data_IF_291194500380
#
_entry.id   IF_291194500380
#
_cell.length_a   1.000
_cell.length_b   1.000
_cell.length_c   1.000
_cell.angle_alpha   90.00
_cell.angle_beta   90.00
_cell.angle_gamma   90.00
#
_symmetry.space_group_name_H-M   'P 1'
#
loop_
_entity.id
_entity.type
_entity.pdbx_description
1 polymer ?
2 non-polymer ?
3 non-polymer ?
4 non-polymer ?
5 water ?
#
# COMPACT_ATOMS: atom_id res chain seq x y z
N UNK A 16 20.51 -0.36 15.87
CA UNK A 16 21.71 0.43 15.44
C UNK A 16 21.42 1.10 14.07
N UNK A 17 21.49 2.44 14.00
CA UNK A 17 21.41 3.22 12.74
C UNK A 17 20.18 2.81 11.93
N UNK A 18 18.95 3.00 12.45
CA UNK A 18 17.74 2.62 11.70
C UNK A 18 17.49 3.67 10.59
N UNK A 19 17.21 3.25 9.36
CA UNK A 19 17.01 4.15 8.20
C UNK A 19 15.54 4.36 7.92
N UNK A 20 14.66 3.69 8.68
CA UNK A 20 13.20 3.77 8.44
C UNK A 20 12.49 4.16 9.75
N UNK A 21 12.91 5.26 10.36
CA UNK A 21 12.46 5.71 11.69
C UNK A 21 11.55 6.92 11.53
N UNK A 22 11.91 7.90 10.70
CA UNK A 22 11.23 9.23 10.60
C UNK A 22 10.54 9.35 9.23
N UNK A 23 9.37 9.98 9.20
CA UNK A 23 8.68 10.40 7.97
C UNK A 23 8.85 11.91 7.84
N UNK A 24 9.33 12.29 6.67
CA UNK A 24 9.47 13.70 6.25
C UNK A 24 8.56 13.95 5.06
N UNK A 25 8.16 15.23 4.87
CA UNK A 25 7.50 15.67 3.64
C UNK A 25 8.43 15.38 2.44
N UNK A 26 7.89 14.66 1.45
CA UNK A 26 8.59 14.26 0.22
C UNK A 26 9.02 15.50 -0.59
N UNK A 27 8.28 16.60 -0.54
CA UNK A 27 8.58 17.81 -1.35
C UNK A 27 9.67 18.65 -0.70
N UNK A 28 9.78 18.77 0.61
CA UNK A 28 10.68 19.80 1.22
C UNK A 28 11.50 19.25 2.39
N UNK A 29 11.15 18.09 2.98
CA UNK A 29 11.94 17.49 4.08
C UNK A 29 11.44 17.82 5.46
N UNK A 30 10.40 18.62 5.61
CA UNK A 30 9.80 18.92 6.94
C UNK A 30 9.53 17.63 7.73
N UNK A 31 9.89 17.62 9.01
CA UNK A 31 9.66 16.48 9.93
C UNK A 31 8.15 16.33 10.14
N UNK A 32 7.58 15.15 9.92
CA UNK A 32 6.11 14.93 10.02
C UNK A 32 5.76 13.84 11.06
N UNK A 33 6.33 12.63 11.01
CA UNK A 33 5.93 11.58 11.94
C UNK A 33 7.04 10.52 12.06
N UNK A 34 6.71 9.38 12.66
CA UNK A 34 7.66 8.28 12.96
C UNK A 34 6.95 6.98 12.69
N UNK A 35 7.72 5.92 12.37
CA UNK A 35 7.20 4.57 12.16
C UNK A 35 6.59 4.13 13.52
N UNK A 36 7.23 4.55 14.63
CA UNK A 36 6.80 4.21 16.00
C UNK A 36 5.37 4.69 16.27
N UNK A 37 4.90 5.69 15.55
CA UNK A 37 3.60 6.36 15.79
C UNK A 37 2.52 5.83 14.84
N UNK A 38 2.83 4.81 14.05
CA UNK A 38 1.80 4.18 13.18
C UNK A 38 0.69 3.62 14.06
N UNK A 39 -0.56 3.73 13.62
CA UNK A 39 -1.76 3.34 14.40
C UNK A 39 -2.59 2.34 13.59
N UNK A 40 -2.74 1.07 14.01
CA UNK A 40 -3.68 0.14 13.36
C UNK A 40 -5.18 0.43 13.59
N UNK A 41 -5.77 1.40 12.86
CA UNK A 41 -7.23 1.71 12.93
C UNK A 41 -8.03 0.61 12.23
N UNK A 42 -9.00 -0.01 12.90
CA UNK A 42 -9.75 -1.15 12.35
C UNK A 42 -8.88 -2.37 12.12
N UNK A 43 -7.70 -2.45 12.75
CA UNK A 43 -6.81 -3.63 12.64
C UNK A 43 -5.75 -3.48 11.55
N UNK A 44 -5.68 -2.34 10.84
CA UNK A 44 -4.65 -2.08 9.81
C UNK A 44 -4.27 -0.60 9.80
N UNK A 45 -2.97 -0.29 9.73
CA UNK A 45 -2.47 1.11 9.63
C UNK A 45 -2.75 1.66 8.23
N UNK A 46 -2.84 0.80 7.20
CA UNK A 46 -3.13 1.19 5.80
C UNK A 46 -4.63 1.07 5.46
N UNK A 47 -5.20 2.12 4.86
CA UNK A 47 -6.60 2.21 4.37
C UNK A 47 -6.58 2.86 2.98
N UNK A 48 -7.09 2.17 1.95
CA UNK A 48 -7.19 2.77 0.59
C UNK A 48 -8.60 3.33 0.45
N UNK A 49 -8.71 4.57 0.06
CA UNK A 49 -9.98 5.35 0.14
C UNK A 49 -10.08 6.20 -1.12
N UNK A 50 -11.28 6.66 -1.47
CA UNK A 50 -11.44 7.66 -2.53
C UNK A 50 -12.36 8.77 -2.07
N UNK A 51 -12.09 9.97 -2.59
CA UNK A 51 -12.89 11.18 -2.29
C UNK A 51 -14.01 11.30 -3.33
N UNK A 52 -14.94 12.27 -3.16
CA UNK A 52 -16.03 12.44 -4.11
C UNK A 52 -15.59 12.80 -5.53
N UNK A 53 -14.39 13.34 -5.72
CA UNK A 53 -13.78 13.64 -7.03
C UNK A 53 -13.12 12.36 -7.61
N UNK A 54 -13.27 11.22 -6.93
CA UNK A 54 -12.80 9.89 -7.35
C UNK A 54 -11.30 9.73 -7.17
N UNK A 55 -10.61 10.66 -6.54
CA UNK A 55 -9.14 10.56 -6.32
C UNK A 55 -8.92 9.44 -5.28
N UNK A 56 -8.02 8.51 -5.57
CA UNK A 56 -7.66 7.34 -4.72
C UNK A 56 -6.46 7.76 -3.87
N UNK A 57 -6.50 7.47 -2.57
CA UNK A 57 -5.38 7.73 -1.64
C UNK A 57 -5.06 6.44 -0.90
N UNK A 58 -3.78 6.14 -0.76
CA UNK A 58 -3.28 5.10 0.18
C UNK A 58 -2.94 5.81 1.49
N UNK A 59 -3.78 5.67 2.50
CA UNK A 59 -3.67 6.45 3.75
C UNK A 59 -3.04 5.55 4.83
N UNK A 60 -2.04 6.07 5.53
CA UNK A 60 -1.48 5.46 6.76
C UNK A 60 -1.98 6.28 7.95
N UNK A 61 -2.54 5.61 8.96
CA UNK A 61 -2.97 6.26 10.23
C UNK A 61 -1.78 6.35 11.19
N UNK A 62 -1.62 7.53 11.77
CA UNK A 62 -0.63 7.84 12.80
C UNK A 62 -1.35 8.41 14.01
N UNK A 63 -0.90 8.00 15.21
CA UNK A 63 -1.42 8.54 16.48
C UNK A 63 -1.04 10.02 16.59
N UNK A 64 0.10 10.40 16.04
CA UNK A 64 0.76 11.71 16.30
C UNK A 64 1.46 12.12 15.02
N UNK A 65 1.47 13.41 14.77
CA UNK A 65 2.25 14.06 13.69
C UNK A 65 2.61 15.45 14.13
N UNK A 66 3.58 16.04 13.46
CA UNK A 66 4.07 17.41 13.69
C UNK A 66 4.35 18.06 12.32
N UNK A 67 4.65 19.35 12.34
CA UNK A 67 5.11 20.13 11.18
C UNK A 67 3.99 20.37 10.16
N UNK A 68 2.73 20.07 10.50
CA UNK A 68 1.56 20.26 9.62
C UNK A 68 0.90 21.62 9.92
N UNK A 69 0.06 22.08 9.01
CA UNK A 69 -0.87 23.23 9.20
C UNK A 69 -2.29 22.71 8.89
N UNK A 70 -3.16 22.70 9.89
CA UNK A 70 -4.57 22.20 9.79
C UNK A 70 -5.42 23.41 9.40
N UNK A 71 -6.16 23.26 8.31
CA UNK A 71 -6.78 24.39 7.58
C UNK A 71 -8.28 24.25 7.73
N UNK A 72 -8.95 25.36 8.03
CA UNK A 72 -10.41 25.42 8.14
C UNK A 72 -10.89 24.80 9.45
N UNK A 73 -12.14 24.38 9.48
CA UNK A 73 -12.80 23.84 10.68
C UNK A 73 -13.24 22.42 10.33
N UNK A 74 -13.40 21.54 11.33
CA UNK A 74 -13.68 20.13 11.05
C UNK A 74 -15.00 19.97 10.27
N UNK A 75 -15.08 18.95 9.43
CA UNK A 75 -16.30 18.53 8.71
C UNK A 75 -16.47 17.02 8.90
N UNK A 76 -17.69 16.56 9.13
CA UNK A 76 -18.04 15.13 9.13
C UNK A 76 -18.40 14.63 7.73
N UNK A 77 -18.46 15.52 6.73
CA UNK A 77 -18.95 15.20 5.36
C UNK A 77 -18.04 14.13 4.75
N UNK A 78 -18.59 12.97 4.41
CA UNK A 78 -17.89 11.92 3.63
C UNK A 78 -16.68 11.39 4.42
N UNK A 79 -16.66 11.51 5.74
CA UNK A 79 -15.53 10.99 6.54
C UNK A 79 -15.37 9.49 6.23
N UNK A 80 -14.12 9.09 5.95
CA UNK A 80 -13.74 7.67 5.76
C UNK A 80 -13.75 6.89 7.07
N UNK A 81 -13.79 7.54 8.23
CA UNK A 81 -13.66 6.89 9.56
C UNK A 81 -14.88 7.25 10.37
N UNK A 82 -15.78 6.28 10.61
CA UNK A 82 -17.09 6.53 11.26
C UNK A 82 -16.85 7.27 12.57
N UNK A 83 -17.58 8.36 12.81
CA UNK A 83 -17.58 9.08 14.10
C UNK A 83 -16.50 10.13 14.17
N UNK A 84 -15.71 10.34 13.11
CA UNK A 84 -14.64 11.36 13.12
C UNK A 84 -14.97 12.46 12.12
N UNK A 85 -14.62 13.68 12.49
CA UNK A 85 -14.63 14.90 11.67
C UNK A 85 -13.19 15.17 11.21
N UNK A 86 -13.01 15.68 10.00
CA UNK A 86 -11.67 15.84 9.38
C UNK A 86 -11.38 17.30 9.13
N UNK A 87 -10.10 17.66 9.24
CA UNK A 87 -9.52 18.92 8.73
C UNK A 87 -8.38 18.57 7.79
N UNK A 88 -8.24 19.32 6.71
CA UNK A 88 -7.12 19.19 5.76
C UNK A 88 -5.83 19.51 6.51
N UNK A 89 -4.82 18.64 6.38
CA UNK A 89 -3.46 18.81 6.92
C UNK A 89 -2.53 19.15 5.74
N UNK A 90 -1.99 20.37 5.71
CA UNK A 90 -0.89 20.73 4.78
C UNK A 90 0.45 20.58 5.51
N UNK A 91 1.49 20.35 4.72
CA UNK A 91 2.87 20.54 5.22
C UNK A 91 2.93 21.98 5.69
N UNK A 92 3.36 22.22 6.93
CA UNK A 92 3.47 23.57 7.48
C UNK A 92 4.55 24.34 6.77
N UNK A 93 5.51 23.66 6.12
CA UNK A 93 6.67 24.35 5.53
C UNK A 93 6.30 24.79 4.09
N UNK A 94 5.87 23.84 3.27
CA UNK A 94 5.80 23.99 1.80
C UNK A 94 4.34 24.01 1.30
N UNK A 95 3.38 23.65 2.13
CA UNK A 95 1.96 23.78 1.75
C UNK A 95 1.44 22.56 1.00
N UNK A 96 2.24 21.50 0.80
CA UNK A 96 1.81 20.30 0.06
C UNK A 96 0.69 19.64 0.87
N UNK A 97 -0.35 19.11 0.21
CA UNK A 97 -1.43 18.41 0.96
C UNK A 97 -0.91 17.03 1.41
N UNK A 98 -0.75 16.79 2.69
CA UNK A 98 -0.18 15.52 3.21
C UNK A 98 -1.27 14.57 3.75
N UNK A 99 -2.47 15.08 4.02
CA UNK A 99 -3.60 14.26 4.51
C UNK A 99 -4.58 15.07 5.34
N UNK A 100 -5.03 14.49 6.45
CA UNK A 100 -6.17 14.99 7.27
C UNK A 100 -5.88 14.71 8.74
N UNK A 101 -6.33 15.62 9.58
CA UNK A 101 -6.45 15.37 11.03
C UNK A 101 -7.90 14.96 11.33
N UNK A 102 -8.07 13.90 12.09
CA UNK A 102 -9.40 13.39 12.50
C UNK A 102 -9.60 13.68 13.99
N UNK A 103 -10.76 14.19 14.36
CA UNK A 103 -11.13 14.56 15.74
C UNK A 103 -12.60 14.19 15.97
N UNK A 104 -13.06 14.34 17.20
CA UNK A 104 -14.47 14.23 17.60
C UNK A 104 -14.93 12.80 17.78
N UNK A 105 -14.03 11.81 17.71
CA UNK A 105 -14.46 10.40 17.82
C UNK A 105 -14.07 9.81 19.14
N UNK A 106 -13.87 8.50 19.18
CA UNK A 106 -13.68 7.72 20.45
C UNK A 106 -12.61 6.66 20.23
N UNK A 107 -11.64 6.55 21.14
CA UNK A 107 -10.68 5.41 21.22
C UNK A 107 -10.06 5.18 19.84
N UNK A 108 -9.14 6.05 19.36
CA UNK A 108 -8.78 7.30 20.02
C UNK A 108 -9.70 8.47 19.62
N UNK A 109 -9.67 9.56 20.37
CA UNK A 109 -10.46 10.79 20.07
C UNK A 109 -9.91 11.42 18.79
N UNK A 110 -8.58 11.41 18.60
CA UNK A 110 -7.92 12.08 17.45
C UNK A 110 -6.85 11.16 16.84
N UNK A 111 -6.54 11.38 15.57
CA UNK A 111 -5.43 10.73 14.85
C UNK A 111 -5.22 11.46 13.52
N UNK A 112 -4.15 11.09 12.81
CA UNK A 112 -3.84 11.64 11.49
C UNK A 112 -3.93 10.53 10.47
N UNK A 113 -4.53 10.86 9.33
CA UNK A 113 -4.50 10.01 8.12
C UNK A 113 -3.60 10.69 7.10
N UNK A 114 -2.41 10.16 6.84
CA UNK A 114 -1.43 10.79 5.95
C UNK A 114 -1.28 9.94 4.69
N UNK A 115 -1.08 10.62 3.57
CA UNK A 115 -0.97 9.99 2.22
C UNK A 115 0.46 9.45 2.06
N UNK A 116 0.57 8.14 2.14
CA UNK A 116 1.85 7.39 2.22
C UNK A 116 2.85 7.94 1.16
N UNK A 117 2.40 8.11 -0.10
CA UNK A 117 3.32 8.44 -1.22
C UNK A 117 3.77 9.90 -1.18
N UNK A 118 3.30 10.72 -0.24
CA UNK A 118 3.69 12.14 -0.11
C UNK A 118 4.70 12.31 1.02
N UNK A 119 5.10 11.21 1.64
CA UNK A 119 6.08 11.17 2.75
C UNK A 119 7.32 10.43 2.25
N UNK A 120 8.46 10.74 2.85
CA UNK A 120 9.73 9.99 2.67
C UNK A 120 10.18 9.44 4.00
N UNK A 121 10.59 8.16 4.00
CA UNK A 121 10.99 7.42 5.20
C UNK A 121 12.50 7.41 5.30
N UNK A 122 13.04 7.70 6.47
CA UNK A 122 14.50 7.80 6.61
C UNK A 122 15.00 7.78 8.05
N UNK A 123 16.33 7.93 8.23
CA UNK A 123 16.95 7.84 9.55
C UNK A 123 16.55 8.97 10.51
N UNK A 124 16.74 8.73 11.82
CA UNK A 124 16.32 9.64 12.91
C UNK A 124 17.25 10.87 12.96
N UNK B 20 4.60 -9.63 -21.17
CA UNK B 20 5.55 -9.46 -20.03
C UNK B 20 6.28 -8.12 -20.20
N UNK B 21 6.42 -7.40 -19.09
CA UNK B 21 7.11 -6.08 -19.04
C UNK B 21 8.51 -6.20 -18.42
N UNK B 22 9.48 -5.53 -19.05
CA UNK B 22 10.86 -5.42 -18.49
C UNK B 22 11.21 -3.97 -18.14
N UNK B 23 12.09 -3.81 -17.19
CA UNK B 23 12.74 -2.54 -16.79
C UNK B 23 14.16 -2.52 -17.29
N UNK B 24 14.43 -1.50 -18.09
CA UNK B 24 15.76 -1.26 -18.72
C UNK B 24 16.40 -0.08 -18.05
N UNK B 25 17.74 -0.03 -18.09
CA UNK B 25 18.49 1.21 -17.71
C UNK B 25 18.04 2.33 -18.65
N UNK B 26 17.61 3.45 -18.08
CA UNK B 26 17.15 4.63 -18.85
C UNK B 26 18.32 5.21 -19.67
N UNK B 27 19.57 5.11 -19.19
CA UNK B 27 20.73 5.75 -19.89
C UNK B 27 21.21 4.87 -21.05
N UNK B 28 21.22 3.55 -20.98
CA UNK B 28 21.85 2.73 -22.06
C UNK B 28 20.94 1.63 -22.60
N UNK B 29 19.82 1.33 -21.94
CA UNK B 29 18.83 0.35 -22.39
C UNK B 29 19.09 -1.08 -21.96
N UNK B 30 20.16 -1.34 -21.22
CA UNK B 30 20.42 -2.73 -20.74
C UNK B 30 19.22 -3.26 -19.94
N UNK B 31 18.77 -4.49 -20.20
CA UNK B 31 17.78 -5.21 -19.34
C UNK B 31 18.29 -5.31 -17.90
N UNK B 32 17.48 -4.85 -16.94
CA UNK B 32 17.81 -4.90 -15.49
C UNK B 32 16.83 -5.80 -14.72
N UNK B 33 15.53 -5.62 -14.85
CA UNK B 33 14.57 -6.42 -14.05
C UNK B 33 13.27 -6.58 -14.80
N UNK B 34 12.30 -7.24 -14.16
CA UNK B 34 11.01 -7.68 -14.76
C UNK B 34 9.88 -7.23 -13.84
N UNK B 35 8.73 -6.82 -14.39
CA UNK B 35 7.51 -6.57 -13.57
C UNK B 35 7.15 -7.82 -12.76
N UNK B 36 7.41 -9.02 -13.31
CA UNK B 36 7.10 -10.32 -12.64
C UNK B 36 7.83 -10.40 -11.28
N UNK B 37 8.94 -9.70 -11.16
CA UNK B 37 9.84 -9.78 -9.99
C UNK B 37 9.58 -8.67 -8.98
N UNK B 38 8.57 -7.83 -9.20
CA UNK B 38 8.21 -6.81 -8.20
C UNK B 38 7.91 -7.50 -6.88
N UNK B 39 8.40 -6.92 -5.79
CA UNK B 39 8.39 -7.53 -4.44
C UNK B 39 7.75 -6.56 -3.44
N UNK B 40 6.58 -6.86 -2.84
CA UNK B 40 5.97 -5.96 -1.86
C UNK B 40 6.63 -6.03 -0.47
N UNK B 41 7.75 -5.34 -0.26
CA UNK B 41 8.48 -5.30 1.04
C UNK B 41 7.70 -4.41 2.01
N UNK B 42 7.37 -4.94 3.19
CA UNK B 42 6.52 -4.25 4.17
C UNK B 42 5.12 -3.97 3.65
N UNK B 43 4.65 -4.70 2.63
CA UNK B 43 3.30 -4.53 2.07
C UNK B 43 3.23 -3.62 0.85
N UNK B 44 4.32 -2.99 0.41
CA UNK B 44 4.30 -2.15 -0.84
C UNK B 44 5.61 -2.31 -1.60
N UNK B 45 5.55 -2.42 -2.93
CA UNK B 45 6.75 -2.47 -3.80
C UNK B 45 7.39 -1.07 -3.88
N UNK B 46 6.63 0.03 -3.71
CA UNK B 46 7.20 1.40 -3.76
C UNK B 46 7.53 1.90 -2.34
N UNK B 47 8.73 2.43 -2.14
CA UNK B 47 9.19 3.08 -0.89
C UNK B 47 9.85 4.41 -1.27
N UNK B 48 9.27 5.54 -0.83
CA UNK B 48 9.98 6.83 -0.88
C UNK B 48 10.82 6.98 0.38
N UNK B 49 12.10 7.31 0.23
CA UNK B 49 13.10 7.18 1.32
C UNK B 49 14.03 8.38 1.21
N UNK B 50 14.71 8.72 2.28
CA UNK B 50 15.80 9.70 2.27
C UNK B 50 17.02 9.07 2.95
N UNK B 51 18.20 9.48 2.49
CA UNK B 51 19.48 9.03 3.07
C UNK B 51 19.90 10.05 4.11
N UNK B 52 20.99 9.76 4.86
CA UNK B 52 21.46 10.69 5.88
C UNK B 52 21.95 12.04 5.33
N UNK B 53 22.24 12.13 4.04
CA UNK B 53 22.62 13.41 3.35
C UNK B 53 21.32 14.20 2.98
N UNK B 54 20.14 13.64 3.29
CA UNK B 54 18.83 14.24 2.96
C UNK B 54 18.43 14.08 1.49
N UNK B 55 19.10 13.25 0.73
CA UNK B 55 18.72 13.01 -0.69
C UNK B 55 17.51 12.06 -0.71
N UNK B 56 16.45 12.43 -1.43
CA UNK B 56 15.16 11.67 -1.53
C UNK B 56 15.20 10.78 -2.75
N UNK B 57 14.82 9.51 -2.61
CA UNK B 57 14.72 8.54 -3.73
C UNK B 57 13.35 7.87 -3.70
N UNK B 58 12.78 7.61 -4.86
CA UNK B 58 11.58 6.72 -4.97
C UNK B 58 12.07 5.35 -5.45
N UNK B 59 12.02 4.35 -4.59
CA UNK B 59 12.58 3.00 -4.81
C UNK B 59 11.43 2.03 -5.11
N UNK B 60 11.61 1.14 -6.09
CA UNK B 60 10.72 -0.03 -6.32
C UNK B 60 11.52 -1.29 -5.96
N UNK B 61 10.94 -2.23 -5.20
CA UNK B 61 11.60 -3.48 -4.78
C UNK B 61 11.37 -4.59 -5.80
N UNK B 62 12.44 -5.30 -6.13
CA UNK B 62 12.44 -6.46 -7.04
C UNK B 62 13.19 -7.60 -6.35
N UNK B 63 12.70 -8.81 -6.50
CA UNK B 63 13.29 -10.04 -5.92
C UNK B 63 14.68 -10.25 -6.54
N UNK B 64 14.79 -10.05 -7.84
CA UNK B 64 16.00 -10.36 -8.63
C UNK B 64 16.26 -9.20 -9.60
N UNK B 65 17.47 -9.16 -10.12
CA UNK B 65 17.91 -8.22 -11.17
C UNK B 65 19.05 -8.87 -11.93
N UNK B 66 19.38 -8.28 -13.07
CA UNK B 66 20.55 -8.70 -13.89
C UNK B 66 21.19 -7.44 -14.46
N UNK B 67 22.41 -7.59 -14.92
CA UNK B 67 23.12 -6.52 -15.67
C UNK B 67 23.65 -5.41 -14.79
N UNK B 68 23.57 -5.54 -13.47
CA UNK B 68 24.10 -4.52 -12.52
C UNK B 68 25.53 -4.89 -12.09
N UNK B 69 26.23 -3.95 -11.45
CA UNK B 69 27.52 -4.18 -10.76
C UNK B 69 27.35 -3.64 -9.35
N UNK B 70 27.48 -4.52 -8.35
CA UNK B 70 27.38 -4.19 -6.92
C UNK B 70 28.78 -3.81 -6.47
N UNK B 71 28.94 -2.65 -5.83
CA UNK B 71 30.29 -2.15 -5.47
C UNK B 71 30.36 -2.03 -3.94
N UNK B 72 31.49 -2.42 -3.38
CA UNK B 72 31.81 -2.23 -1.96
C UNK B 72 31.34 -3.39 -1.11
N UNK B 73 31.68 -3.39 0.17
CA UNK B 73 31.23 -4.44 1.11
C UNK B 73 29.83 -4.05 1.56
N UNK B 74 28.95 -5.01 1.89
CA UNK B 74 27.65 -4.67 2.44
C UNK B 74 27.82 -3.84 3.73
N UNK B 75 26.90 -2.90 3.96
CA UNK B 75 26.85 -2.05 5.17
C UNK B 75 25.43 -2.15 5.74
N UNK B 76 25.31 -2.26 7.06
CA UNK B 76 24.01 -2.19 7.74
C UNK B 76 23.64 -0.77 8.11
N UNK B 77 24.54 0.20 7.87
CA UNK B 77 24.40 1.58 8.41
C UNK B 77 23.20 2.24 7.73
N UNK B 78 22.19 2.61 8.51
CA UNK B 78 21.02 3.39 8.02
C UNK B 78 20.28 2.61 6.92
N UNK B 79 20.35 1.28 6.94
CA UNK B 79 19.54 0.46 6.02
C UNK B 79 18.07 0.90 6.07
N UNK B 80 17.44 1.13 4.93
CA UNK B 80 16.00 1.44 4.81
C UNK B 80 15.13 0.21 5.16
N UNK B 81 15.70 -0.98 5.16
CA UNK B 81 14.97 -2.25 5.37
C UNK B 81 15.60 -3.00 6.55
N UNK B 82 14.90 -3.04 7.69
CA UNK B 82 15.44 -3.61 8.95
C UNK B 82 15.87 -5.05 8.67
N UNK B 83 17.07 -5.42 9.10
CA UNK B 83 17.62 -6.78 9.06
C UNK B 83 18.39 -7.04 7.79
N UNK B 84 18.53 -6.04 6.93
CA UNK B 84 19.28 -6.18 5.66
C UNK B 84 20.49 -5.23 5.68
N UNK B 85 21.58 -5.68 5.07
CA UNK B 85 22.78 -4.88 4.67
C UNK B 85 22.65 -4.49 3.19
N UNK B 86 23.21 -3.35 2.80
CA UNK B 86 23.03 -2.79 1.43
C UNK B 86 24.37 -2.65 0.75
N UNK B 87 24.36 -2.81 -0.59
CA UNK B 87 25.49 -2.47 -1.48
C UNK B 87 24.96 -1.61 -2.63
N UNK B 88 25.73 -0.61 -3.07
CA UNK B 88 25.33 0.27 -4.21
C UNK B 88 25.29 -0.60 -5.47
N UNK B 89 24.24 -0.44 -6.28
CA UNK B 89 24.05 -1.15 -7.57
C UNK B 89 24.21 -0.14 -8.72
N UNK B 90 25.23 -0.30 -9.55
CA UNK B 90 25.37 0.47 -10.81
C UNK B 90 24.93 -0.39 -11.98
N UNK B 91 24.49 0.25 -13.07
CA UNK B 91 24.36 -0.45 -14.37
C UNK B 91 25.75 -0.99 -14.72
N UNK B 92 25.86 -2.29 -15.04
CA UNK B 92 27.16 -2.91 -15.36
C UNK B 92 27.67 -2.38 -16.70
N UNK B 93 26.77 -1.85 -17.52
CA UNK B 93 27.08 -1.49 -18.93
C UNK B 93 27.52 -0.01 -18.98
N UNK B 94 26.78 0.91 -18.37
CA UNK B 94 27.03 2.37 -18.51
C UNK B 94 27.44 3.04 -17.20
N UNK B 95 27.30 2.40 -16.06
CA UNK B 95 27.73 3.00 -14.78
C UNK B 95 26.68 3.84 -14.09
N UNK B 96 25.46 4.02 -14.65
CA UNK B 96 24.34 4.77 -14.01
C UNK B 96 24.06 4.18 -12.63
N UNK B 97 23.83 4.99 -11.60
CA UNK B 97 23.46 4.49 -10.26
C UNK B 97 21.98 4.13 -10.31
N UNK B 98 21.64 2.84 -10.24
CA UNK B 98 20.25 2.40 -10.44
C UNK B 98 19.59 1.99 -9.11
N UNK B 99 20.34 1.86 -8.02
CA UNK B 99 19.82 1.57 -6.67
C UNK B 99 20.81 0.82 -5.78
N UNK B 100 20.29 -0.18 -5.08
CA UNK B 100 20.97 -0.94 -4.01
C UNK B 100 20.53 -2.38 -3.99
N UNK B 101 21.45 -3.28 -3.61
CA UNK B 101 21.15 -4.69 -3.32
C UNK B 101 21.13 -4.88 -1.81
N UNK B 102 20.16 -5.63 -1.31
CA UNK B 102 19.93 -5.90 0.13
C UNK B 102 20.21 -7.38 0.34
N UNK B 103 20.87 -7.72 1.45
CA UNK B 103 21.31 -9.10 1.73
C UNK B 103 21.25 -9.31 3.25
N UNK B 104 21.34 -10.57 3.68
CA UNK B 104 21.58 -10.98 5.08
C UNK B 104 20.31 -11.01 5.91
N UNK B 105 19.15 -10.97 5.29
CA UNK B 105 17.86 -11.06 6.00
C UNK B 105 17.22 -12.43 5.84
N UNK B 106 15.90 -12.49 6.01
CA UNK B 106 15.09 -13.73 5.97
C UNK B 106 13.78 -13.44 5.21
N UNK B 107 13.42 -14.33 4.29
CA UNK B 107 12.10 -14.32 3.59
C UNK B 107 11.79 -12.91 3.08
N UNK B 108 12.44 -12.42 2.01
CA UNK B 108 13.53 -13.15 1.35
C UNK B 108 14.89 -12.79 1.96
N UNK B 109 15.90 -13.60 1.66
CA UNK B 109 17.29 -13.35 2.11
C UNK B 109 17.84 -12.12 1.40
N UNK B 110 17.53 -11.94 0.13
CA UNK B 110 18.11 -10.90 -0.75
C UNK B 110 17.01 -10.27 -1.60
N UNK B 111 17.22 -9.04 -2.05
CA UNK B 111 16.34 -8.29 -2.99
C UNK B 111 17.02 -7.00 -3.41
N UNK B 112 16.45 -6.31 -4.40
CA UNK B 112 16.96 -5.04 -4.90
C UNK B 112 15.94 -3.93 -4.63
N UNK B 113 16.44 -2.77 -4.26
CA UNK B 113 15.70 -1.50 -4.32
C UNK B 113 16.24 -0.66 -5.48
N UNK B 114 15.45 -0.49 -6.54
CA UNK B 114 15.87 0.22 -7.76
C UNK B 114 15.12 1.56 -7.84
N UNK B 115 15.82 2.59 -8.30
CA UNK B 115 15.33 3.97 -8.44
C UNK B 115 14.44 4.03 -9.69
N UNK B 116 13.13 4.09 -9.45
CA UNK B 116 12.11 3.95 -10.53
C UNK B 116 12.43 4.94 -11.65
N UNK B 117 12.83 6.18 -11.34
CA UNK B 117 13.08 7.28 -12.31
C UNK B 117 14.25 7.00 -13.26
N UNK B 118 15.08 6.01 -12.94
CA UNK B 118 16.35 5.73 -13.66
C UNK B 118 16.21 4.49 -14.53
N UNK B 119 15.00 3.92 -14.53
CA UNK B 119 14.60 2.74 -15.31
C UNK B 119 13.59 3.18 -16.36
N UNK B 120 13.49 2.42 -17.46
CA UNK B 120 12.44 2.60 -18.47
C UNK B 120 11.71 1.27 -18.62
N UNK B 121 10.40 1.26 -18.43
CA UNK B 121 9.57 0.03 -18.53
C UNK B 121 9.07 -0.09 -19.96
N UNK B 122 9.14 -1.30 -20.51
CA UNK B 122 8.68 -1.58 -21.88
C UNK B 122 8.55 -3.07 -22.17
N UNK B 123 8.02 -3.45 -23.36
CA UNK B 123 7.82 -4.86 -23.70
C UNK B 123 9.13 -5.65 -23.78
N UNK B 124 9.04 -6.95 -23.46
CA UNK B 124 10.15 -7.91 -23.37
C UNK B 124 10.72 -8.23 -24.76
N UNK C 18 -19.37 7.60 6.74
CA UNK C 18 -20.22 8.38 5.82
C UNK C 18 -19.74 8.32 4.37
N UNK C 19 -18.41 8.32 4.15
CA UNK C 19 -17.76 8.16 2.84
C UNK C 19 -17.33 6.73 2.61
N UNK C 20 -18.03 5.77 3.21
CA UNK C 20 -17.77 4.31 3.01
C UNK C 20 -19.05 3.62 2.50
N UNK C 21 -19.61 4.11 1.40
CA UNK C 21 -20.84 3.56 0.78
C UNK C 21 -20.54 2.73 -0.47
N UNK C 22 -19.52 3.07 -1.29
CA UNK C 22 -19.19 2.34 -2.54
C UNK C 22 -17.84 1.64 -2.38
N UNK C 23 -17.77 0.39 -2.83
CA UNK C 23 -16.59 -0.51 -2.67
C UNK C 23 -15.99 -0.73 -4.04
N UNK C 24 -14.74 -0.32 -4.19
CA UNK C 24 -14.01 -0.34 -5.49
C UNK C 24 -12.79 -1.25 -5.38
N UNK C 25 -12.32 -1.76 -6.50
CA UNK C 25 -10.99 -2.40 -6.61
C UNK C 25 -9.90 -1.41 -6.19
N UNK C 26 -9.07 -1.79 -5.21
CA UNK C 26 -7.94 -1.00 -4.66
C UNK C 26 -6.94 -0.67 -5.78
N UNK C 27 -6.69 -1.58 -6.73
CA UNK C 27 -5.64 -1.40 -7.77
C UNK C 27 -6.12 -0.46 -8.87
N UNK C 28 -7.38 -0.53 -9.31
CA UNK C 28 -7.77 0.21 -10.54
C UNK C 28 -9.00 1.12 -10.34
N UNK C 29 -9.77 0.93 -9.25
CA UNK C 29 -10.98 1.75 -8.98
C UNK C 29 -12.26 1.19 -9.59
N UNK C 30 -12.23 0.03 -10.24
CA UNK C 30 -13.49 -0.62 -10.75
C UNK C 30 -14.54 -0.69 -9.63
N UNK C 31 -15.75 -0.21 -9.90
CA UNK C 31 -16.92 -0.31 -8.99
C UNK C 31 -17.28 -1.79 -8.82
N UNK C 32 -17.39 -2.27 -7.57
CA UNK C 32 -17.69 -3.70 -7.30
C UNK C 32 -19.02 -3.85 -6.53
N UNK C 33 -19.21 -3.13 -5.43
CA UNK C 33 -20.46 -3.26 -4.63
C UNK C 33 -20.71 -2.00 -3.80
N UNK C 34 -21.77 -2.04 -2.98
CA UNK C 34 -22.28 -0.87 -2.23
C UNK C 34 -22.85 -1.37 -0.90
N UNK C 35 -22.85 -0.50 0.10
CA UNK C 35 -23.27 -0.79 1.50
C UNK C 35 -24.71 -1.31 1.48
N UNK C 36 -25.58 -0.88 0.55
CA UNK C 36 -26.96 -1.39 0.37
C UNK C 36 -26.98 -2.92 0.24
N UNK C 37 -25.92 -3.51 -0.29
CA UNK C 37 -25.86 -4.97 -0.59
C UNK C 37 -25.06 -5.71 0.49
N UNK C 38 -24.52 -5.01 1.48
CA UNK C 38 -23.74 -5.67 2.55
C UNK C 38 -24.67 -6.62 3.27
N UNK C 39 -24.15 -7.78 3.69
CA UNK C 39 -24.84 -8.65 4.67
C UNK C 39 -24.12 -8.61 6.02
N UNK C 40 -24.67 -7.95 7.06
CA UNK C 40 -24.11 -8.05 8.42
C UNK C 40 -24.33 -9.42 9.08
N UNK C 41 -23.34 -9.93 9.84
CA UNK C 41 -23.55 -11.03 10.82
C UNK C 41 -23.76 -10.37 12.19
N UNK C 46 -17.78 -7.02 8.37
CA UNK C 46 -16.33 -7.42 8.46
C UNK C 46 -16.20 -8.72 9.26
N UNK C 47 -15.64 -9.79 8.67
CA UNK C 47 -15.47 -11.11 9.34
C UNK C 47 -14.01 -11.56 9.20
N UNK C 48 -13.32 -11.71 10.35
CA UNK C 48 -11.89 -12.12 10.44
C UNK C 48 -11.81 -13.65 10.24
N UNK C 49 -11.11 -14.07 9.20
CA UNK C 49 -11.01 -15.48 8.76
C UNK C 49 -9.52 -15.74 8.50
N UNK C 50 -9.10 -17.00 8.58
CA UNK C 50 -7.69 -17.39 8.29
C UNK C 50 -7.72 -18.46 7.20
N UNK C 51 -6.86 -18.32 6.20
CA UNK C 51 -6.74 -19.34 5.13
C UNK C 51 -5.97 -20.50 5.76
N UNK C 52 -5.79 -21.63 5.04
CA UNK C 52 -5.07 -22.78 5.60
C UNK C 52 -3.61 -22.48 5.97
N UNK C 53 -3.00 -21.43 5.40
CA UNK C 53 -1.63 -20.96 5.71
C UNK C 53 -1.64 -20.11 6.99
N UNK C 54 -2.83 -19.85 7.56
CA UNK C 54 -3.00 -18.99 8.75
C UNK C 54 -2.84 -17.50 8.44
N UNK C 55 -2.87 -17.09 7.17
CA UNK C 55 -2.93 -15.65 6.82
C UNK C 55 -4.35 -15.15 7.16
N UNK C 56 -4.44 -14.00 7.84
CA UNK C 56 -5.72 -13.37 8.28
C UNK C 56 -6.26 -12.49 7.15
N UNK C 57 -7.57 -12.60 6.89
CA UNK C 57 -8.33 -11.76 5.95
C UNK C 57 -9.52 -11.15 6.70
N UNK C 58 -9.85 -9.91 6.36
CA UNK C 58 -11.13 -9.25 6.74
C UNK C 58 -12.05 -9.39 5.53
N UNK C 59 -13.10 -10.21 5.64
CA UNK C 59 -14.01 -10.49 4.49
C UNK C 59 -15.30 -9.67 4.68
N UNK C 60 -15.74 -8.97 3.63
CA UNK C 60 -17.09 -8.33 3.60
C UNK C 60 -17.99 -9.18 2.69
N UNK C 61 -19.17 -9.57 3.17
CA UNK C 61 -20.15 -10.38 2.42
C UNK C 61 -21.21 -9.45 1.82
N UNK C 62 -21.45 -9.64 0.52
CA UNK C 62 -22.40 -8.82 -0.28
C UNK C 62 -23.36 -9.77 -1.00
N UNK C 63 -24.63 -9.37 -1.07
CA UNK C 63 -25.71 -10.13 -1.74
C UNK C 63 -25.50 -10.02 -3.25
N UNK C 64 -24.99 -8.88 -3.72
CA UNK C 64 -24.87 -8.58 -5.17
C UNK C 64 -23.53 -7.90 -5.39
N UNK C 65 -22.93 -8.12 -6.56
CA UNK C 65 -21.72 -7.39 -6.98
C UNK C 65 -21.76 -7.20 -8.49
N UNK C 66 -20.86 -6.34 -8.97
CA UNK C 66 -20.68 -6.12 -10.42
C UNK C 66 -19.20 -5.96 -10.69
N UNK C 67 -18.82 -5.98 -11.98
CA UNK C 67 -17.44 -5.64 -12.37
C UNK C 67 -16.44 -6.76 -12.09
N UNK C 68 -16.90 -7.93 -11.65
CA UNK C 68 -15.95 -9.07 -11.37
C UNK C 68 -15.89 -9.99 -12.59
N UNK C 69 -14.93 -10.90 -12.59
CA UNK C 69 -14.92 -12.10 -13.47
C UNK C 69 -14.73 -13.33 -12.56
N UNK C 70 -15.71 -14.23 -12.57
CA UNK C 70 -15.71 -15.47 -11.74
C UNK C 70 -15.05 -16.56 -12.59
N UNK C 71 -13.96 -17.16 -12.15
CA UNK C 71 -13.11 -18.02 -13.04
C UNK C 71 -13.03 -19.41 -12.41
N UNK C 72 -12.97 -20.47 -13.23
CA UNK C 72 -12.78 -21.85 -12.76
C UNK C 72 -14.06 -22.50 -12.25
N UNK C 73 -13.93 -23.67 -11.62
CA UNK C 73 -15.05 -24.51 -11.14
C UNK C 73 -15.15 -24.39 -9.62
N UNK C 74 -16.33 -24.58 -9.01
CA UNK C 74 -16.48 -24.43 -7.56
C UNK C 74 -15.56 -25.41 -6.82
N UNK C 75 -15.07 -25.00 -5.65
CA UNK C 75 -14.37 -25.90 -4.69
C UNK C 75 -15.00 -25.72 -3.30
N UNK C 76 -15.16 -26.82 -2.57
CA UNK C 76 -15.54 -26.81 -1.15
C UNK C 76 -14.34 -26.71 -0.23
N UNK C 77 -13.11 -26.73 -0.77
CA UNK C 77 -11.84 -26.87 0.02
C UNK C 77 -11.70 -25.68 0.98
N UNK C 78 -11.72 -25.99 2.28
CA UNK C 78 -11.50 -25.02 3.39
C UNK C 78 -12.47 -23.82 3.28
N UNK C 79 -13.67 -24.04 2.78
CA UNK C 79 -14.66 -22.93 2.65
C UNK C 79 -14.86 -22.31 4.03
N UNK C 80 -14.79 -20.98 4.12
CA UNK C 80 -15.06 -20.22 5.37
C UNK C 80 -16.54 -20.26 5.75
N UNK C 81 -17.44 -20.66 4.84
CA UNK C 81 -18.90 -20.63 5.08
C UNK C 81 -19.43 -22.06 4.87
N UNK C 82 -19.80 -22.75 5.96
CA UNK C 82 -20.16 -24.19 5.92
C UNK C 82 -21.30 -24.37 4.91
N UNK C 83 -21.16 -25.35 4.01
CA UNK C 83 -22.20 -25.73 3.02
C UNK C 83 -22.17 -24.87 1.75
N UNK C 84 -21.17 -24.02 1.60
CA UNK C 84 -20.96 -23.23 0.37
C UNK C 84 -19.66 -23.65 -0.31
N UNK C 85 -19.70 -23.73 -1.64
CA UNK C 85 -18.54 -23.88 -2.54
C UNK C 85 -18.15 -22.50 -3.08
N UNK C 86 -16.85 -22.29 -3.31
CA UNK C 86 -16.34 -20.95 -3.72
C UNK C 86 -15.73 -21.03 -5.12
N UNK C 87 -15.83 -19.91 -5.82
CA UNK C 87 -15.17 -19.65 -7.13
C UNK C 87 -14.42 -18.32 -7.02
N UNK C 88 -13.23 -18.25 -7.58
CA UNK C 88 -12.33 -17.06 -7.53
C UNK C 88 -13.05 -15.91 -8.24
N UNK C 89 -13.10 -14.75 -7.59
CA UNK C 89 -13.64 -13.48 -8.16
C UNK C 89 -12.44 -12.56 -8.45
N UNK C 90 -12.15 -12.30 -9.73
CA UNK C 90 -11.16 -11.27 -10.13
C UNK C 90 -11.88 -9.97 -10.49
N UNK C 91 -11.19 -8.86 -10.30
CA UNK C 91 -11.60 -7.57 -10.91
C UNK C 91 -11.68 -7.76 -12.44
N UNK C 92 -12.82 -7.44 -13.04
CA UNK C 92 -13.00 -7.51 -14.50
C UNK C 92 -12.12 -6.51 -15.23
N UNK C 93 -11.64 -5.46 -14.54
CA UNK C 93 -10.92 -4.36 -15.22
C UNK C 93 -9.42 -4.68 -15.25
N UNK C 94 -8.83 -5.07 -14.12
CA UNK C 94 -7.36 -5.16 -13.96
C UNK C 94 -6.93 -6.59 -13.66
N UNK C 95 -7.83 -7.50 -13.30
CA UNK C 95 -7.42 -8.91 -13.05
C UNK C 95 -7.04 -9.18 -11.59
N UNK C 96 -7.00 -8.18 -10.71
CA UNK C 96 -6.66 -8.35 -9.26
C UNK C 96 -7.62 -9.37 -8.61
N UNK C 97 -7.12 -10.26 -7.77
CA UNK C 97 -7.96 -11.21 -6.98
C UNK C 97 -8.67 -10.43 -5.86
N UNK C 98 -9.99 -10.29 -5.92
CA UNK C 98 -10.72 -9.47 -4.90
C UNK C 98 -11.44 -10.36 -3.87
N UNK C 99 -11.64 -11.64 -4.17
CA UNK C 99 -12.38 -12.56 -3.28
C UNK C 99 -12.97 -13.75 -4.02
N UNK C 100 -14.17 -14.14 -3.62
CA UNK C 100 -14.84 -15.38 -4.04
C UNK C 100 -16.34 -15.15 -4.19
N UNK C 101 -16.94 -15.89 -5.11
CA UNK C 101 -18.40 -16.08 -5.17
C UNK C 101 -18.71 -17.41 -4.49
N UNK C 102 -19.71 -17.39 -3.61
CA UNK C 102 -20.13 -18.60 -2.86
C UNK C 102 -21.48 -19.05 -3.42
N UNK C 103 -21.67 -20.36 -3.55
CA UNK C 103 -22.88 -20.98 -4.14
C UNK C 103 -23.13 -22.31 -3.43
N UNK C 104 -24.29 -22.91 -3.71
CA UNK C 104 -24.63 -24.28 -3.31
C UNK C 104 -25.20 -24.35 -1.90
N UNK C 105 -25.44 -23.22 -1.24
CA UNK C 105 -26.01 -23.20 0.13
C UNK C 105 -27.48 -22.86 0.11
N UNK C 106 -27.99 -22.39 1.26
CA UNK C 106 -29.41 -22.05 1.50
C UNK C 106 -29.49 -20.76 2.31
N UNK C 107 -30.38 -19.83 1.91
CA UNK C 107 -30.74 -18.60 2.67
C UNK C 107 -29.48 -17.90 3.17
N UNK C 108 -28.70 -17.21 2.29
CA UNK C 108 -28.96 -17.18 0.85
C UNK C 108 -28.27 -18.33 0.11
N UNK C 109 -28.71 -18.62 -1.12
CA UNK C 109 -28.12 -19.67 -1.96
C UNK C 109 -26.71 -19.20 -2.38
N UNK C 110 -26.57 -17.92 -2.70
CA UNK C 110 -25.34 -17.34 -3.29
C UNK C 110 -25.04 -15.99 -2.63
N UNK C 111 -23.77 -15.58 -2.69
CA UNK C 111 -23.26 -14.28 -2.18
C UNK C 111 -21.80 -14.15 -2.57
N UNK C 112 -21.27 -12.95 -2.37
CA UNK C 112 -19.85 -12.63 -2.66
C UNK C 112 -19.14 -12.34 -1.33
N UNK C 113 -18.00 -12.98 -1.12
CA UNK C 113 -17.07 -12.68 -0.01
C UNK C 113 -15.82 -11.99 -0.54
N UNK C 114 -15.68 -10.69 -0.28
CA UNK C 114 -14.58 -9.89 -0.87
C UNK C 114 -13.60 -9.47 0.24
N UNK C 115 -12.32 -9.40 -0.09
CA UNK C 115 -11.21 -9.16 0.87
C UNK C 115 -11.10 -7.65 1.16
N UNK C 116 -11.32 -7.23 2.40
CA UNK C 116 -11.20 -5.80 2.81
C UNK C 116 -9.90 -5.18 2.25
N UNK C 117 -8.77 -5.89 2.34
CA UNK C 117 -7.41 -5.39 1.96
C UNK C 117 -7.28 -5.17 0.45
N UNK C 118 -8.23 -5.63 -0.35
CA UNK C 118 -8.16 -5.59 -1.84
C UNK C 118 -9.12 -4.52 -2.37
N UNK C 119 -9.83 -3.84 -1.48
CA UNK C 119 -10.92 -2.89 -1.81
C UNK C 119 -10.55 -1.50 -1.33
N UNK C 120 -11.16 -0.50 -1.95
CA UNK C 120 -11.14 0.92 -1.56
C UNK C 120 -12.58 1.36 -1.28
N UNK C 121 -12.78 2.16 -0.24
CA UNK C 121 -14.12 2.63 0.22
C UNK C 121 -14.24 4.09 -0.18
N UNK C 122 -15.41 4.52 -0.66
CA UNK C 122 -15.68 5.97 -0.80
C UNK C 122 -17.16 6.32 -0.85
N UNK C 123 -17.52 7.62 -0.94
CA UNK C 123 -18.92 8.05 -0.92
C UNK C 123 -19.69 7.62 -2.17
N UNK C 124 -21.03 7.60 -2.07
CA UNK C 124 -21.94 7.31 -3.21
C UNK C 124 -21.95 8.49 -4.18
#
# INVERSE_FOLDING_TARGET
>A
AMPLDAGGQNSTQMVLAPGASIFRCRQCGQTISRRDWLLPMGGDHEHVVFNPAGMIFRVWCFSLAQGLRLIGAPSGEFSWFKGYDWTIALCGQCGSHLGWHYEGGSQPQTFFGLIKDRLAEGPAD
>B
AMPLDAGGQNSTQMVLAPGASIFRCRQCGQTISRRDWLLPMGGDHEHVVFNPAGMIFRVWCFSLAQGLRLIGAPSGEFSWFKGYDWTIALCGQCGSHLGWHYEGGSQPQTFFGLIKDRLAEGPAD
>C
AMPLDAGGQNSTQMVLAPGASIFRCRQCGQTISRRDWLLPMGGDHEHVVFNPAGMIFRVWCFSLAQGLRLIGAPSGEFSWFKGYDWTIALCGQCGSHLGWHYEGGSQPQTFFGLIKDRLAEGPAD
#
